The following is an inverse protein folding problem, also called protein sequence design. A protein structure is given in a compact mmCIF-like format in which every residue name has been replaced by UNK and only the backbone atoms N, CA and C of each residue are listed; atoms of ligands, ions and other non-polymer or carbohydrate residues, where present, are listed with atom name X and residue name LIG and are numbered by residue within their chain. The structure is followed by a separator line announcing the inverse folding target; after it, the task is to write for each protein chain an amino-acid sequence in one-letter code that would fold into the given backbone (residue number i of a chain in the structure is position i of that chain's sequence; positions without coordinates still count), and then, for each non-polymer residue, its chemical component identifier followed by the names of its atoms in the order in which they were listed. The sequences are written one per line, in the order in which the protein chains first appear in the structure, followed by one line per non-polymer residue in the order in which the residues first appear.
data_IF_662301533337
#
_entry.id   IF_662301533337
#
_cell.length_a   1.000
_cell.length_b   1.000
_cell.length_c   1.000
_cell.angle_alpha   90.00
_cell.angle_beta   90.00
_cell.angle_gamma   90.00
#
_symmetry.space_group_name_H-M   'P 1'
#
loop_
_entity.id
_entity.type
_entity.pdbx_description
1 polymer ?
#
# COMPACT_ATOMS: atom_id res chain seq x y z
N UNK A 1 -22.57 -19.32 -11.78
CA UNK A 1 -21.27 -18.57 -12.09
C UNK A 1 -21.02 -17.22 -11.61
N UNK A 2 -19.99 -16.59 -11.04
CA UNK A 2 -19.93 -15.69 -10.14
C UNK A 2 -18.39 -15.44 -9.83
N UNK A 3 -18.18 -14.25 -10.55
CA UNK A 3 -16.71 -13.51 -10.25
C UNK A 3 -15.90 -12.44 -10.21
N UNK A 4 -15.33 -12.02 -8.78
CA UNK A 4 -15.25 -10.51 -9.67
C UNK A 4 -13.86 -10.69 -10.14
N UNK A 5 -14.16 -9.06 -10.92
CA UNK A 5 -12.72 -8.83 -12.18
C UNK A 5 -12.81 -7.27 -11.61
N UNK A 6 -11.68 -6.92 -11.02
CA UNK A 6 -11.32 -5.78 -10.56
C UNK A 6 -10.22 -4.80 -11.29
N UNK A 7 -10.68 -3.65 -12.02
CA UNK A 7 -9.75 -2.95 -12.76
C UNK A 7 -9.35 -1.74 -12.44
N UNK A 8 -7.99 -1.17 -12.55
CA UNK A 8 -7.45 -0.09 -12.35
C UNK A 8 -7.93 1.61 -12.89
N UNK A 9 -7.67 2.29 -12.19
CA UNK A 9 -8.78 3.78 -13.19
C UNK A 9 -7.07 3.89 -13.71
N UNK A 10 -6.78 4.64 -14.79
CA UNK A 10 -8.16 4.12 -15.81
C UNK A 10 -7.60 2.99 -16.43
N UNK A 11 -8.81 2.16 -16.89
CA UNK A 11 -8.84 1.06 -16.82
C UNK A 11 -8.07 0.55 -18.18
N UNK A 12 -8.60 1.27 -19.38
CA UNK A 12 -7.51 0.68 -20.26
C UNK A 12 -6.27 0.90 -20.30
N UNK A 13 -5.50 1.68 -19.43
CA UNK A 13 -4.14 2.08 -19.34
C UNK A 13 -3.39 1.20 -18.29
N UNK A 14 -4.26 0.80 -17.33
CA UNK A 14 -3.83 0.16 -16.34
C UNK A 14 -3.37 -1.23 -16.65
N UNK A 15 -2.15 -1.48 -16.57
CA UNK A 15 -1.52 -3.27 -17.01
C UNK A 15 -2.56 -4.68 -16.16
N UNK A 16 -2.75 -3.65 -14.98
CA UNK A 16 -3.08 -4.87 -13.49
C UNK A 16 -4.98 -5.12 -13.57
N UNK A 17 -5.09 -6.72 -13.47
CA UNK A 17 -6.48 -6.46 -13.47
C UNK A 17 -6.25 -7.94 -12.00
N UNK A 18 -6.95 -7.64 -10.89
CA UNK A 18 -7.30 -8.76 -9.92
C UNK A 18 -8.58 -9.33 -10.32
N UNK A 19 -8.44 -11.00 -10.44
CA UNK A 19 -9.42 -11.82 -10.43
C UNK A 19 -10.12 -12.42 -9.30
N UNK A 20 -10.91 -12.25 -8.46
CA UNK A 20 -11.16 -12.56 -7.23
C UNK A 20 -12.62 -13.84 -7.32
N UNK A 21 -11.89 -15.12 -7.45
CA UNK A 21 -12.96 -16.22 -7.11
C UNK A 21 -14.15 -15.90 -5.85
N UNK A 22 -15.02 -16.29 -6.14
CA UNK A 22 -16.31 -16.34 -4.95
C UNK A 22 -16.30 -17.74 -4.18
N UNK A 23 -16.83 -17.93 -3.49
CA UNK A 23 -16.26 -19.35 -2.35
C UNK A 23 -17.21 -20.41 -3.63
N UNK A 24 -18.07 -19.57 -4.30
CA UNK A 24 -19.10 -21.01 -5.33
C UNK A 24 -18.58 -20.70 -6.52
N UNK A 25 -17.82 -20.25 -6.56
CA UNK A 25 -16.22 -20.28 -8.41
C UNK A 25 -16.44 -21.43 -8.46
N UNK A 26 -16.35 -21.84 -9.89
CA UNK A 26 -15.54 -23.10 -10.49
C UNK A 26 -14.48 -22.91 -11.02
N UNK A 27 -13.63 -23.96 -11.17
CA UNK A 27 -12.45 -23.55 -11.82
C UNK A 27 -12.77 -23.33 -12.99
N UNK A 28 -13.41 -24.10 -13.71
CA UNK A 28 -14.13 -23.68 -15.36
C UNK A 28 -14.17 -22.03 -15.59
N UNK A 29 -14.84 -21.38 -14.89
CA UNK A 29 -15.42 -20.13 -14.96
C UNK A 29 -14.20 -19.14 -14.07
N UNK A 30 -13.07 -19.46 -13.19
CA UNK A 30 -12.09 -19.21 -12.90
C UNK A 30 -11.25 -19.01 -14.14
N UNK A 31 -10.62 -20.55 -14.80
CA UNK A 31 -10.00 -20.46 -15.94
C UNK A 31 -10.52 -19.53 -16.96
N UNK A 32 -11.38 -19.94 -17.38
CA UNK A 32 -12.00 -19.28 -18.83
C UNK A 32 -11.83 -17.00 -18.31
N UNK A 33 -11.86 -16.54 -17.27
CA UNK A 33 -11.85 -15.33 -16.81
C UNK A 33 -10.50 -15.11 -17.17
N UNK A 34 -9.63 -15.63 -16.29
CA UNK A 34 -7.92 -15.83 -16.75
C UNK A 34 -7.37 -15.53 -17.93
N UNK A 35 -7.99 -16.32 -18.72
CA UNK A 35 -7.83 -16.37 -20.25
C UNK A 35 -8.60 -15.28 -21.14
N UNK A 36 -9.83 -14.87 -20.75
CA UNK A 36 -9.88 -13.81 -21.24
C UNK A 36 -9.63 -12.49 -21.21
N UNK A 37 -9.14 -11.99 -19.83
CA UNK A 37 -8.29 -10.92 -19.41
C UNK A 37 -7.08 -10.97 -20.27
N UNK A 38 -6.30 -12.28 -20.04
CA UNK A 38 -4.91 -12.27 -20.46
C UNK A 38 -4.64 -11.87 -22.34
N UNK A 39 -5.90 -12.18 -22.85
CA UNK A 39 -6.27 -11.61 -24.33
C UNK A 39 -6.53 -10.56 -24.60
N UNK A 40 -6.83 -9.62 -23.73
CA UNK A 40 -7.03 -8.25 -23.37
C UNK A 40 -5.23 -7.86 -23.35
N UNK A 41 -4.22 -8.73 -23.29
CA UNK A 41 -2.76 -8.18 -23.17
C UNK A 41 -3.13 -7.30 -21.89
N UNK A 42 -3.72 -7.83 -20.45
CA UNK A 42 -3.43 -7.67 -18.94
C UNK A 42 -2.55 -8.62 -18.44
N UNK A 43 -1.73 -8.26 -17.17
CA UNK A 43 -1.20 -8.99 -16.26
C UNK A 43 -2.23 -9.39 -15.29
N UNK A 44 -2.96 -10.37 -15.01
CA UNK A 44 -3.69 -11.42 -14.33
C UNK A 44 -3.03 -11.51 -12.91
N UNK A 45 -3.44 -11.26 -11.86
CA UNK A 45 -3.37 -11.93 -10.67
C UNK A 45 -4.48 -12.34 -10.00
N UNK A 46 -4.36 -13.78 -9.39
CA UNK A 46 -5.69 -14.09 -8.50
C UNK A 46 -5.62 -14.09 -7.51
N UNK A 47 -6.46 -13.37 -6.84
CA UNK A 47 -6.38 -13.32 -5.04
C UNK A 47 -7.83 -13.61 -4.20
N UNK A 48 -8.15 -13.61 -3.15
CA UNK A 48 -8.87 -14.42 -2.38
C UNK A 48 -9.72 -12.83 -2.21
N UNK A 49 -10.86 -13.43 -2.23
CA UNK A 49 -11.86 -12.61 -1.44
C UNK A 49 -12.03 -12.16 -0.71
N UNK A 50 -11.17 -10.85 -0.27
CA UNK A 50 -11.20 -10.04 1.13
C UNK A 50 -11.09 -8.72 1.03
N UNK A 51 -11.58 -8.11 1.89
CA UNK A 51 -11.34 -6.78 1.89
C UNK A 51 -9.84 -5.87 1.07
N UNK A 52 -10.43 -4.97 0.45
CA UNK A 52 -9.51 -4.87 -0.70
C UNK A 52 -8.45 -5.60 -1.03
N UNK A 53 -8.82 -6.78 -1.49
CA UNK A 53 -8.12 -7.54 -2.08
C UNK A 53 -6.95 -7.70 -1.98
N UNK A 54 -6.01 -7.37 -3.08
CA UNK A 54 -4.40 -7.33 -2.84
C UNK A 54 -3.77 -5.95 -2.54
N UNK A 55 -4.14 -4.96 -3.86
CA UNK A 55 -3.56 -3.75 -3.89
C UNK A 55 -3.84 -2.91 -2.90
N UNK A 56 -5.33 -2.44 -2.77
CA UNK A 56 -6.71 -1.93 -2.22
C UNK A 56 -5.95 -1.79 -0.15
N UNK A 57 -5.51 -3.31 0.06
CA UNK A 57 -5.15 -3.44 1.32
C UNK A 57 -3.34 -3.53 1.26
N UNK A 58 -2.90 -3.94 0.42
CA UNK A 58 -1.15 -3.99 0.87
C UNK A 58 -1.08 -2.38 0.65
N UNK A 59 -1.56 -1.75 -0.09
CA UNK A 59 -1.06 -0.13 -0.37
C UNK A 59 -1.50 0.70 0.88
N UNK A 60 -2.35 0.20 1.67
CA UNK A 60 -2.99 0.94 2.52
C UNK A 60 -1.79 1.93 3.75
N UNK A 61 -0.99 1.12 4.48
CA UNK A 61 0.22 1.39 5.08
C UNK A 61 0.73 2.59 4.48
N UNK A 62 1.01 2.75 2.97
CA UNK A 62 1.70 4.02 1.99
C UNK A 62 1.44 5.40 2.31
N UNK A 63 -0.41 5.23 2.68
CA UNK A 63 -0.85 6.72 3.16
C UNK A 63 -1.15 6.82 4.79
N UNK A 64 -1.67 5.44 5.60
CA UNK A 64 -1.81 5.83 7.07
C UNK A 64 -0.10 5.99 7.46
N UNK A 65 0.22 5.43 7.20
CA UNK A 65 1.64 5.71 8.16
C UNK A 65 2.23 7.10 7.89
N UNK A 66 2.07 7.05 6.60
CA UNK A 66 2.80 9.00 6.31
C UNK A 66 1.76 9.74 6.75
N UNK A 67 0.76 9.62 6.90
CA UNK A 67 -0.34 10.40 7.71
C UNK A 67 0.14 10.38 9.44
N UNK A 68 0.80 9.17 9.91
CA UNK A 68 1.01 9.17 11.32
C UNK A 68 2.12 9.98 11.58
N UNK A 69 3.05 9.79 10.61
CA UNK A 69 4.34 10.72 10.42
C UNK A 69 4.18 12.04 10.41
N UNK A 70 3.18 12.58 9.68
CA UNK A 70 2.52 13.71 9.54
C UNK A 70 2.36 14.37 11.14
N UNK A 71 0.52 13.22 11.48
CA UNK A 71 0.39 13.64 12.91
C UNK A 71 1.12 13.87 13.71
N UNK A 72 2.24 12.72 13.87
CA UNK A 72 3.03 12.91 15.25
C UNK A 72 3.91 14.39 15.09
N UNK A 73 4.19 15.14 14.01
CA UNK A 73 4.90 16.47 13.74
C UNK A 73 6.47 16.10 13.40
N UNK A 74 6.81 14.62 12.90
CA UNK A 74 8.33 13.94 13.07
C UNK A 74 8.19 14.78 11.50
N UNK A 75 7.61 15.41 10.09
CA UNK A 75 8.06 15.81 9.20
C UNK A 75 6.91 16.26 8.60
N UNK A 76 6.74 17.36 7.76
CA UNK A 76 5.77 17.85 6.63
C UNK A 76 5.47 16.99 5.60
N UNK A 77 4.48 17.53 4.93
CA UNK A 77 4.08 16.57 3.54
C UNK A 77 5.16 16.47 2.60
N UNK A 78 5.55 17.96 2.71
CA UNK A 78 6.73 17.75 1.30
C UNK A 78 7.76 17.10 1.47
N UNK A 79 8.37 16.86 2.90
CA UNK A 79 9.43 15.93 3.12
C UNK A 79 9.15 14.44 3.16
N UNK A 80 8.01 14.09 3.91
CA UNK A 80 7.23 13.30 3.70
C UNK A 80 7.75 12.50 2.07
N UNK A 81 6.98 12.94 1.49
CA UNK A 81 7.05 12.92 -0.60
C UNK A 81 8.22 12.64 -0.52
N UNK A 82 9.37 13.47 -0.82
CA UNK A 82 10.59 13.60 -0.71
C UNK A 82 11.38 12.21 -0.09
N UNK A 83 11.07 12.01 0.48
CA UNK A 83 11.98 11.24 1.47
C UNK A 83 11.09 9.43 0.60
N UNK A 84 9.74 9.50 0.33
CA UNK A 84 9.66 8.13 -0.50
C UNK A 84 9.68 8.05 -1.53
N UNK A 85 9.53 9.52 -2.82
CA UNK A 85 10.18 9.51 -3.96
C UNK A 85 11.59 9.44 -4.58
N UNK A 86 12.23 9.97 -3.47
CA UNK A 86 13.66 10.55 -3.86
C UNK A 86 14.43 9.07 -3.33
N UNK A 87 14.40 8.59 -2.20
CA UNK A 87 15.38 7.44 -1.39
C UNK A 87 14.26 6.58 -1.58
N UNK A 88 13.49 6.22 -1.63
CA UNK A 88 12.26 4.76 -2.05
C UNK A 88 12.43 4.78 -3.36
N UNK A 89 12.20 5.51 -4.14
CA UNK A 89 12.08 5.66 -5.77
C UNK A 89 10.68 5.26 -6.04
N UNK A 90 9.56 5.69 -5.10
CA UNK A 90 7.90 5.51 -5.43
C UNK A 90 7.67 6.85 -6.24
N UNK A 91 7.14 6.35 -7.70
CA UNK A 91 7.26 7.31 -8.58
C UNK A 91 6.47 8.73 -7.72
N UNK A 92 5.82 8.59 -7.15
CA UNK A 92 4.53 9.57 -6.17
C UNK A 92 5.12 9.66 -4.99
N UNK A 93 5.44 10.47 -3.97
CA UNK A 93 5.22 10.36 -2.61
C UNK A 93 3.31 10.37 -2.26
N UNK A 94 3.44 9.97 -0.95
CA UNK A 94 1.97 9.87 0.00
C UNK A 94 0.63 10.83 -0.44
N UNK A 95 1.19 11.95 -0.20
CA UNK A 95 0.45 13.03 -0.48
C UNK A 95 0.44 13.28 -1.80
N UNK A 96 1.03 13.94 -2.69
CA UNK A 96 1.10 14.01 -4.10
C UNK A 96 0.32 12.95 -4.89
N UNK A 97 0.24 11.62 -4.30
CA UNK A 97 -0.56 10.75 -4.61
C UNK A 97 -2.07 11.13 -4.24
N UNK A 98 -2.36 10.95 -2.90
CA UNK A 98 -3.46 11.30 -2.46
C UNK A 98 -4.67 12.33 -3.20
N UNK A 99 -3.91 13.42 -3.07
CA UNK A 99 -4.02 14.37 -4.26
C UNK A 99 -4.30 14.30 -5.40
N UNK A 100 -3.64 13.61 -6.10
CA UNK A 100 -3.93 12.80 -7.50
C UNK A 100 -5.00 12.14 -7.91
N UNK A 101 -4.99 11.27 -7.06
CA UNK A 101 -6.40 10.14 -6.81
C UNK A 101 -7.89 11.30 -6.53
N UNK A 102 -7.00 11.80 -5.51
CA UNK A 102 -8.67 12.62 -5.13
C UNK A 102 -8.53 12.30 -3.51
N UNK A 103 -8.85 13.07 -2.28
CA UNK A 103 -9.04 13.11 -1.35
C UNK A 103 -10.27 12.15 -0.44
N UNK A 104 -10.91 12.44 -1.46
CA UNK A 104 -12.21 12.17 -0.46
C UNK A 104 -12.79 10.40 -1.17
N UNK A 105 -11.89 9.83 -2.23
CA UNK A 105 -11.86 8.75 -3.08
C UNK A 105 -10.63 8.08 -1.90
N UNK A 106 -10.07 8.55 -2.02
CA UNK A 106 -8.87 7.89 -0.95
C UNK A 106 -9.28 7.59 0.74
N UNK A 107 -9.95 8.67 0.73
CA UNK A 107 -10.28 8.49 2.55
C UNK A 107 -11.67 7.56 2.30
N UNK A 108 -12.55 7.19 1.12
CA UNK A 108 -13.54 6.50 1.22
C UNK A 108 -12.93 4.96 1.20
N UNK A 109 -11.88 4.88 0.62
CA UNK A 109 -11.51 3.05 0.10
C UNK A 109 -10.90 3.00 1.63
N UNK A 110 -10.06 4.15 2.63
CA UNK A 110 -9.59 3.89 3.90
C UNK A 110 -10.63 3.21 4.74
N UNK A 111 -11.80 4.44 4.38
CA UNK A 111 -12.64 4.22 5.62
C UNK A 111 -13.32 2.57 5.10
N UNK A 112 -13.65 2.25 4.00
CA UNK A 112 -14.44 0.89 3.84
C UNK A 112 -13.38 -0.22 4.23
N UNK A 113 -12.07 -0.49 3.63
CA UNK A 113 -11.42 -1.07 3.93
C UNK A 113 -10.84 -1.20 5.95
N UNK A 114 -11.12 -0.58 6.45
CA UNK A 114 -11.46 -0.44 7.83
C UNK A 114 -12.81 -1.01 8.32
N UNK A 115 -13.60 -0.03 7.75
CA UNK A 115 -14.88 -0.83 8.67
C UNK A 115 -14.90 -2.37 8.00
N UNK A 116 -14.94 -2.90 6.93
CA UNK A 116 -15.02 -4.46 6.58
C UNK A 116 -13.30 -5.06 7.18
N UNK A 117 -12.53 -4.53 7.45
CA UNK A 117 -11.91 -5.45 8.34
C UNK A 117 -11.78 -5.50 10.00
N UNK A 118 -13.56 -5.18 10.36
CA UNK A 118 -14.08 -5.28 11.70
C UNK A 118 -13.51 -4.56 12.51
N UNK A 119 -12.73 -3.18 12.13
CA UNK A 119 -12.37 -2.09 12.41
C UNK A 119 -10.70 -2.51 13.49
N UNK A 120 -10.15 -3.40 12.37
CA UNK A 120 -8.28 -3.12 12.34
C UNK A 120 -7.23 -2.32 12.74
N UNK A 121 -6.95 -2.05 14.25
CA UNK A 121 -6.19 -0.86 13.86
C UNK A 121 -5.05 -0.45 12.67
N UNK A 122 -4.67 -1.73 12.11
CA UNK A 122 -3.55 -1.29 10.95
C UNK A 122 -4.40 -0.74 9.51
N UNK A 123 -5.64 -0.65 9.70
CA UNK A 123 -6.38 0.33 8.21
C UNK A 123 -7.34 1.49 9.02
N UNK A 124 -6.74 1.88 10.24
CA UNK A 124 -7.66 2.60 11.34
C UNK A 124 -6.97 4.24 10.21
N UNK A 125 -8.30 4.80 9.94
CA UNK A 125 -8.56 6.37 8.63
C UNK A 125 -7.53 7.57 9.69
N UNK A 126 -6.67 8.30 9.38
CA UNK A 126 -6.32 9.58 10.21
C UNK A 126 -7.71 10.72 9.99
N UNK A 127 -7.10 11.35 11.34
CA UNK A 127 -8.24 12.38 11.04
C UNK A 127 -7.65 13.40 10.35
N UNK A 128 -6.02 13.47 10.08
CA UNK A 128 -5.96 14.25 8.76
C UNK A 128 -6.73 14.31 7.33
N UNK A 129 -6.31 13.00 7.52
CA UNK A 129 -7.15 12.37 6.07
C UNK A 129 -8.55 12.81 5.71
N UNK A 130 -9.52 12.60 6.65
CA UNK A 130 -10.60 12.87 6.75
C UNK A 130 -10.88 13.98 7.14
N UNK A 131 -10.39 15.24 7.88
CA UNK A 131 -10.54 16.78 7.92
C UNK A 131 -10.05 17.33 6.20
N UNK A 132 -9.58 17.03 6.09
CA UNK A 132 -9.07 17.11 3.99
C UNK A 132 -10.08 17.07 3.27
N UNK A 133 -10.84 15.58 3.85
CA UNK A 133 -12.07 15.40 2.43
C UNK A 133 -13.20 16.24 2.74
N UNK A 134 -13.56 16.37 3.79
CA UNK A 134 -14.77 17.51 4.53
C UNK A 134 -14.58 18.55 4.30
N UNK A 135 -13.04 18.85 4.16
CA UNK A 135 -12.83 20.15 4.11
C UNK A 135 -12.93 20.78 2.61
N UNK A 136 -13.35 19.77 1.72
CA UNK A 136 -13.28 19.77 0.06
C UNK A 136 -12.17 19.95 -0.75
N UNK A 137 -10.83 19.84 0.59
CA UNK A 137 -9.35 19.75 -0.28
C UNK A 137 -8.93 18.27 -0.78
N UNK A 138 -9.76 18.12 -2.52
CA UNK A 138 -10.02 16.98 -2.62
C UNK A 138 -8.61 16.74 -3.45
N UNK A 139 -7.54 17.40 -3.58
CA UNK A 139 -6.07 17.54 -4.21
C UNK A 139 -6.08 18.08 -5.64
N UNK A 140 -5.85 17.87 -6.63
CA UNK A 140 -6.11 18.21 -7.99
C UNK A 140 -7.28 19.13 -8.95
N UNK A 141 -7.93 18.16 -8.41
CA UNK A 141 -9.54 18.22 -8.65
C UNK A 141 -10.21 19.44 -8.25
N UNK A 142 -9.74 19.88 -7.17
CA UNK A 142 -10.50 21.22 -6.41
C UNK A 142 -9.12 22.43 -6.26
N UNK A 143 -8.32 21.83 -7.04
CA UNK A 143 -7.08 22.64 -7.02
C UNK A 143 -6.55 22.99 -5.55
N UNK A 144 -6.61 21.88 -4.79
CA UNK A 144 -5.83 22.47 -3.31
C UNK A 144 -6.56 20.94 -2.74
N UNK A 145 -5.48 20.58 -1.94
CA UNK A 145 -5.35 19.20 -1.51
C UNK A 145 -4.23 19.40 -0.10
N UNK A 146 -3.29 18.52 0.02
CA UNK A 146 -2.13 18.30 0.87
C UNK A 146 -1.54 19.68 0.24
N UNK A 147 -1.40 19.84 -1.43
CA UNK A 147 -0.74 20.74 -1.81
C UNK A 147 -1.49 22.10 -2.08
N UNK A 148 -1.30 23.39 -2.57
CA UNK A 148 -1.96 24.37 -3.30
C UNK A 148 -1.76 24.48 -4.52
N UNK A 149 -2.58 23.34 -5.84
CA UNK A 149 -2.10 23.93 -7.08
C UNK A 149 -2.52 24.85 -7.83
N UNK A 150 -3.37 26.08 -7.30
CA UNK A 150 -3.51 27.26 -7.55
C UNK A 150 -2.41 28.36 -7.22
N UNK A 151 -1.82 28.22 -6.20
CA UNK A 151 -0.42 28.88 -5.97
C UNK A 151 0.85 28.02 -5.54
N UNK A 152 1.54 27.16 -6.57
CA UNK A 152 2.33 26.67 -5.97
C UNK A 152 3.23 27.09 -5.18
N UNK A 153 4.22 28.61 -5.26
CA UNK A 153 4.70 28.63 -4.89
C UNK A 153 4.66 28.84 -3.23
N UNK A 154 3.18 29.00 -2.66
CA UNK A 154 2.64 28.85 -1.34
C UNK A 154 3.36 27.67 -0.43
N UNK A 155 3.04 26.08 -1.12
CA UNK A 155 3.72 25.20 -0.83
C UNK A 155 5.21 24.74 0.16
N UNK A 156 5.34 24.46 1.23
CA UNK A 156 6.46 23.97 1.79
C UNK A 156 7.68 23.39 1.11
N UNK A 157 8.75 23.96 0.96
CA UNK A 157 9.79 23.17 0.67
C UNK A 157 10.19 21.96 1.19
N UNK A 158 10.45 20.62 1.41
CA UNK A 158 11.23 19.29 1.71
C UNK A 158 12.50 19.63 2.41
N UNK A 159 12.12 19.22 4.19
CA UNK A 159 13.58 19.08 4.76
C UNK A 159 13.96 17.82 3.69
N UNK A 160 15.68 18.48 2.93
CA UNK A 160 16.31 16.55 2.29
C UNK A 160 17.10 16.27 3.08
N UNK A 161 17.21 16.51 4.64
CA UNK A 161 17.77 15.88 5.99
C UNK A 161 17.86 13.75 5.30
N UNK A 162 18.78 13.95 5.22
CA UNK A 162 18.99 12.08 4.51
C UNK A 162 18.68 11.36 5.83
N UNK A 163 18.74 11.41 7.22
CA UNK A 163 18.71 10.86 8.55
C UNK A 163 17.32 10.53 8.49
N UNK A 164 16.61 12.13 8.58
CA UNK A 164 15.07 12.17 8.63
C UNK A 164 14.84 11.14 7.72
N UNK A 165 15.17 11.69 6.58
CA UNK A 165 14.22 10.89 5.14
C UNK A 165 14.59 9.24 5.10
N UNK A 166 15.56 8.96 5.49
CA UNK A 166 15.86 7.31 5.96
C UNK A 166 14.72 7.03 6.76
N UNK A 167 15.01 7.63 7.92
CA UNK A 167 13.64 6.69 8.82
C UNK A 167 12.57 7.13 8.80
N UNK A 168 12.29 7.76 7.99
CA UNK A 168 10.60 7.69 7.27
C UNK A 168 10.45 7.25 6.15
N UNK A 169 10.87 6.89 5.30
CA UNK A 169 11.46 5.44 4.26
C UNK A 169 11.07 4.31 4.90
N UNK A 170 12.24 3.81 5.99
CA UNK A 170 12.15 2.88 6.91
C UNK A 170 10.95 2.12 7.28
N UNK A 171 10.15 3.19 8.12
CA UNK A 171 9.18 3.29 8.62
C UNK A 171 7.96 2.93 7.85
N UNK A 172 7.50 3.39 7.00
CA UNK A 172 6.15 3.18 5.67
C UNK A 172 7.00 1.82 4.99
N UNK A 173 7.96 1.80 4.50
CA UNK A 173 8.54 0.65 3.76
C UNK A 173 8.12 -0.83 4.84
N UNK A 174 8.85 -0.92 6.21
CA UNK A 174 8.49 -2.21 6.62
C UNK A 174 7.05 -2.37 7.23
N UNK A 175 6.35 -1.52 7.33
CA UNK A 175 4.86 -1.61 7.02
C UNK A 175 3.89 -1.91 6.06
N UNK A 176 4.50 -2.00 4.90
CA UNK A 176 4.47 -2.07 3.81
C UNK A 176 4.48 -3.65 3.43
N UNK A 177 5.20 -3.85 3.94
CA UNK A 177 6.40 -5.13 3.71
C UNK A 177 5.37 -6.32 4.69
N UNK A 178 5.26 -5.51 5.87
CA UNK A 178 4.52 -6.81 6.66
C UNK A 178 3.00 -7.26 6.83
N UNK A 179 2.50 -5.65 5.76
CA UNK A 179 1.03 -6.27 5.21
C UNK A 179 1.37 -7.03 3.95
N UNK A 180 1.88 -6.55 3.19
CA UNK A 180 2.28 -7.97 1.40
C UNK A 180 2.55 -9.31 2.59
N UNK A 181 3.64 -9.47 3.31
CA UNK A 181 3.65 -10.51 4.03
C UNK A 181 2.40 -11.14 4.94
N UNK A 182 1.46 -10.62 5.07
CA UNK A 182 0.06 -10.79 6.11
C UNK A 182 -0.68 -11.22 4.45
N UNK A 183 -0.71 -10.51 3.33
CA UNK A 183 -1.36 -10.76 2.50
C UNK A 183 -1.11 -12.71 2.12
N UNK A 184 0.36 -12.97 2.13
CA UNK A 184 0.51 -14.48 1.80
C UNK A 184 0.24 -14.87 3.26
N UNK A 185 0.21 -15.36 4.03
CA UNK A 185 -0.02 -15.38 5.74
C UNK A 185 -1.12 -15.92 5.45
N UNK A 186 -2.15 -15.18 5.34
CA UNK A 186 -3.81 -15.06 4.91
C UNK A 186 -4.36 -16.07 3.62
N UNK A 187 -3.40 -15.99 2.67
CA UNK A 187 -3.58 -17.04 1.64
C UNK A 187 -4.36 -15.91 0.54
N UNK A 188 -3.91 -14.58 0.39
CA UNK A 188 -4.88 -13.61 -0.37
C UNK A 188 -4.14 -14.17 -1.44
N UNK A 189 -3.16 -13.97 -1.72
CA UNK A 189 -2.09 -14.39 -3.05
C UNK A 189 -0.77 -15.22 -3.10
N UNK A 190 -0.49 -15.47 -3.93
CA UNK A 190 0.67 -15.77 -4.28
C UNK A 190 1.63 -15.09 -3.92
N UNK A 191 3.16 -14.98 -3.52
CA UNK A 191 4.13 -14.07 -3.11
C UNK A 191 4.07 -13.32 -4.58
N UNK A 192 4.33 -14.22 -5.62
CA UNK A 192 4.66 -13.71 -7.36
C UNK A 192 2.94 -12.64 -7.78
N UNK A 193 1.91 -12.97 -7.54
CA UNK A 193 0.79 -12.10 -7.54
C UNK A 193 0.89 -10.76 -6.89
N UNK A 194 1.18 -11.04 -5.58
CA UNK A 194 1.36 -9.59 -4.66
C UNK A 194 2.23 -8.65 -5.09
N UNK A 195 3.63 -9.10 -5.70
CA UNK A 195 4.62 -8.33 -6.14
C UNK A 195 4.27 -8.19 -7.49
N UNK A 196 3.61 -8.34 -8.38
CA UNK A 196 2.86 -8.09 -9.62
C UNK A 196 2.05 -7.28 -9.17
N UNK A 197 1.01 -7.57 -7.96
CA UNK A 197 -0.04 -6.09 -7.83
C UNK A 197 0.66 -5.06 -7.80
N UNK A 198 1.72 -5.21 -6.83
CA UNK A 198 1.96 -3.71 -6.23
C UNK A 198 2.89 -3.15 -7.60
N UNK A 199 3.78 -3.63 -8.42
CA UNK A 199 4.50 -3.51 -9.50
C UNK A 199 3.53 -2.98 -10.58
N UNK A 200 2.83 -3.28 -10.85
CA UNK A 200 2.15 -2.85 -12.05
C UNK A 200 0.13 -2.66 -11.65
N UNK A 201 -0.12 -2.43 -10.77
CA UNK A 201 -1.45 -1.84 -9.77
C UNK A 201 -1.39 -0.60 -9.89
N UNK A 202 0.08 -0.05 -8.95
CA UNK A 202 0.32 0.79 -8.21
C UNK A 202 1.32 1.59 -8.25
N UNK A 203 2.23 0.28 -9.16
CA UNK A 203 3.75 1.63 -10.06
C UNK A 203 4.73 1.85 -8.84
N UNK A 204 4.76 0.57 -7.65
CA UNK A 204 5.96 0.45 -7.00
C UNK A 204 7.10 0.12 -7.29
N UNK A 205 8.27 0.83 -6.90
CA UNK A 205 9.85 0.61 -7.80
C UNK A 205 10.39 -0.71 -7.76
N UNK A 206 9.64 -1.36 -6.60
CA UNK A 206 9.97 -3.27 -6.62
C UNK A 206 8.96 -4.18 -5.68
N UNK A 207 8.75 -5.30 -6.18
CA UNK A 207 7.89 -6.33 -5.56
C UNK A 207 8.13 -5.93 -4.11
N UNK A 208 7.20 -5.83 -3.16
CA UNK A 208 7.90 -5.85 -1.69
C UNK A 208 8.37 -7.00 -1.02
N UNK A 209 7.83 -8.41 -1.42
CA UNK A 209 8.13 -9.38 -0.83
C UNK A 209 9.78 -9.82 -1.67
N UNK A 210 9.96 -9.35 -2.93
CA UNK A 210 11.23 -9.13 -3.28
C UNK A 210 12.28 -8.25 -2.10
N UNK A 211 11.67 -6.96 -2.58
CA UNK A 211 12.50 -6.15 -1.47
C UNK A 211 13.08 -6.47 -0.07
N UNK A 212 11.92 -7.00 0.77
CA UNK A 212 12.48 -8.30 1.74
C UNK A 212 13.72 -8.84 1.76
N UNK A 213 13.51 -9.94 1.05
CA UNK A 213 14.57 -10.50 0.32
C UNK A 213 15.88 -10.07 -0.15
N UNK A 214 16.06 -9.06 -0.42
CA UNK A 214 17.16 -8.29 -0.67
C UNK A 214 17.55 -7.63 0.89
N UNK A 215 16.62 -6.55 1.21
CA UNK A 215 16.78 -6.23 2.68
C UNK A 215 17.19 -7.05 4.20
N UNK A 216 16.89 -8.54 3.65
CA UNK A 216 16.77 -8.67 5.04
C UNK A 216 15.54 -9.44 5.76
N UNK A 217 14.98 -10.35 5.92
CA UNK A 217 13.90 -10.73 6.86
C UNK A 217 14.17 -10.04 8.07
N UNK A 218 15.36 -10.50 8.79
CA UNK A 218 16.02 -10.04 9.93
C UNK A 218 15.85 -8.26 10.47
N UNK A 219 15.95 -7.44 9.43
CA UNK A 219 15.91 -6.10 9.16
C UNK A 219 14.83 -5.73 9.69
N UNK A 220 13.77 -6.04 8.79
CA UNK A 220 12.48 -5.71 8.68
C UNK A 220 11.51 -6.29 10.10
N UNK A 221 11.87 -7.21 10.78
CA UNK A 221 11.53 -7.93 11.88
C UNK A 221 11.78 -6.98 13.07
N UNK A 222 13.37 -6.47 12.97
CA UNK A 222 13.87 -5.68 14.20
C UNK A 222 13.31 -4.43 14.17
N UNK A 223 13.01 -3.86 12.70
CA UNK A 223 12.01 -2.53 12.63
C UNK A 223 10.90 -2.50 13.16
N UNK A 224 10.48 -3.42 13.08
CA UNK A 224 8.76 -4.20 12.97
C UNK A 224 8.47 -4.10 14.76
N UNK A 225 9.56 -4.53 15.64
CA UNK A 225 9.84 -4.75 16.65
C UNK A 225 10.15 -4.19 17.53
N UNK A 226 10.98 -3.03 17.16
CA UNK A 226 11.27 -1.32 17.26
C UNK A 226 9.79 -0.79 17.73
N UNK A 227 9.02 -0.81 16.42
CA UNK A 227 7.92 0.03 16.34
C UNK A 227 7.27 0.02 17.48
N UNK A 228 7.05 -1.62 17.65
CA UNK A 228 5.99 -2.39 18.24
C UNK A 228 5.99 -2.24 19.97
N UNK A 229 7.40 -1.88 20.41
CA UNK A 229 7.54 -1.62 21.60
C UNK A 229 7.44 -0.42 22.24
N UNK A 230 7.72 0.71 20.99
CA UNK A 230 7.24 2.16 21.13
C UNK A 230 6.70 2.34 21.28
N UNK A 231 5.79 1.93 20.39
CA UNK A 231 4.27 2.24 20.35
C UNK A 231 3.37 1.37 21.34
N UNK A 232 3.71 0.09 21.61
CA UNK A 232 2.51 -0.43 21.96
C UNK A 232 1.57 -0.58 21.22
N UNK A 233 1.27 -0.81 19.83
CA UNK A 233 0.20 -0.81 18.94
C UNK A 233 0.26 -2.03 18.08
N UNK A 234 -1.20 -2.76 18.53
CA UNK A 234 -0.86 -3.80 17.63
C UNK A 234 -1.12 -3.63 15.94
N UNK A 235 -0.77 -2.43 15.25
CA UNK A 235 -0.24 -2.03 13.84
C UNK A 235 0.90 -2.53 13.40
N UNK A 236 1.72 -2.28 14.39
CA UNK A 236 3.44 -2.31 14.31
C UNK A 236 3.72 -3.98 14.63
N UNK A 237 2.96 -4.87 14.84
CA UNK A 237 3.07 -6.43 15.26
C UNK A 237 3.69 -7.00 14.20
N UNK A 238 4.78 -7.85 14.44
CA UNK A 238 5.56 -8.38 13.25
C UNK A 238 4.68 -9.66 12.64
N UNK A 239 4.64 -9.86 11.85
CA UNK A 239 3.80 -11.22 10.99
C UNK A 239 4.15 -12.12 11.45
N UNK A 240 3.72 -13.64 12.11
CA UNK A 240 4.08 -14.27 12.36
C UNK A 240 4.76 -15.39 11.21
N UNK A 241 4.79 -14.80 10.34
CA UNK A 241 5.28 -15.50 8.98
C UNK A 241 6.89 -15.09 8.54
N UNK A 242 7.07 -14.28 8.68
CA UNK A 242 8.16 -13.41 8.69
C UNK A 242 8.77 -13.68 9.87
N UNK A 243 8.76 -13.80 11.36
CA UNK A 243 9.09 -14.59 12.22
C UNK A 243 9.92 -16.23 11.99
N UNK A 244 9.04 -16.63 11.49
CA UNK A 244 9.29 -18.13 10.73
C UNK A 244 9.97 -18.00 10.04
N UNK A 245 9.84 -17.19 8.71
CA UNK A 245 11.11 -17.49 8.38
C UNK A 245 12.60 -16.84 8.31
N UNK A 246 12.60 -15.88 9.32
CA UNK A 246 13.63 -15.40 9.69
C UNK A 246 14.28 -16.74 10.85
N UNK A 247 13.91 -17.64 11.46
CA UNK A 247 14.55 -18.49 12.23
C UNK A 247 14.36 -19.42 11.55
N UNK A 248 14.13 -19.67 10.15
CA UNK A 248 13.83 -20.52 8.94
C UNK A 248 15.12 -20.46 8.33
N UNK A 249 15.71 -19.30 7.89
CA UNK A 249 16.74 -18.89 7.09
C UNK A 249 15.67 -19.09 6.02
N UNK A 250 14.48 -18.47 5.66
CA UNK A 250 14.37 -19.10 4.30
C UNK A 250 13.69 -17.63 3.28
N UNK A 251 13.34 -17.36 2.05
CA UNK A 251 12.97 -16.34 0.96
C UNK A 251 11.78 -16.94 0.57
N UNK A 252 11.06 -15.89 0.23
CA UNK A 252 9.99 -15.43 -0.70
C UNK A 252 10.44 -16.18 -1.98
N UNK A 253 11.46 -15.96 -2.71
CA UNK A 253 12.10 -16.13 -4.32
C UNK A 253 13.64 -16.54 -3.64
N UNK A 254 13.37 -17.76 -3.53
CA UNK A 254 15.08 -18.69 -3.26
C UNK A 254 15.52 -18.80 -4.76
N UNK A 255 16.99 -18.35 -5.33
CA UNK A 255 17.64 -18.81 -6.00
C UNK A 255 18.34 -19.76 -6.12
#
# INVERSE_FOLDING_TARGET
RCIGIHFFNPAPLMPLVEIIPAVQTDEQTLNGAVELIKNWKKTVVTCKDTPGFIVNRVARPFYGEALRIYEEGIADFATIDWALSELGGFKMGPFTLMDYIGNDVNYAVTESVFKAFYYDSRFKPSFTQKRYAEAGFLGRKSGRGYYNYTEPNSNKEANKDRVLGTYILDRVRCMLINEAIDAVFMNVGSPTDIDLAMTKGVNYPKGLLAWVDELGHKEILDQLQHLFDYYGEDRYRPNPLLRRMVANKTKFFPH
#
